data_IF_790615616425
#
_entry.id   IF_790615616425
#
_cell.length_a   1.000
_cell.length_b   1.000
_cell.length_c   1.000
_cell.angle_alpha   90.00
_cell.angle_beta   90.00
_cell.angle_gamma   90.00
#
_symmetry.space_group_name_H-M   'P 1'
#
loop_
_entity.id
_entity.type
_entity.pdbx_description
1 polymer ?
#
# COMPACT_ATOMS: atom_id res chain seq x y z
N UNK A 1 8.61 1.08 22.90
CA UNK A 1 6.93 0.58 23.54
C UNK A 1 6.11 1.07 23.19
N UNK A 2 5.58 2.06 23.03
CA UNK A 2 4.95 3.23 22.52
C UNK A 2 4.37 2.28 20.75
N UNK A 3 5.24 2.91 20.03
CA UNK A 3 5.14 2.91 18.46
C UNK A 3 4.51 1.44 18.26
N UNK A 4 5.35 -0.14 18.89
CA UNK A 4 5.25 -1.27 18.66
C UNK A 4 3.73 -1.59 18.93
N UNK A 5 3.01 -0.57 20.17
CA UNK A 5 1.55 -1.21 20.94
C UNK A 5 0.70 -0.35 19.59
N UNK A 6 1.23 0.93 19.14
CA UNK A 6 0.15 2.22 18.26
C UNK A 6 0.18 0.96 17.10
N UNK A 7 1.00 0.68 16.45
CA UNK A 7 1.04 -0.58 14.91
C UNK A 7 0.11 -2.30 15.64
N UNK A 8 0.23 -2.53 16.95
CA UNK A 8 -0.17 -3.51 17.46
C UNK A 8 -2.04 -3.52 17.07
N UNK A 9 -1.88 -2.21 17.90
CA UNK A 9 -4.08 -1.92 18.11
C UNK A 9 -4.27 -1.14 16.67
N UNK A 10 -3.71 -0.32 15.73
CA UNK A 10 -4.08 -0.30 14.54
C UNK A 10 -4.27 -1.30 13.54
N UNK A 11 -3.29 -2.10 13.77
CA UNK A 11 -3.63 -3.80 12.68
C UNK A 11 -4.89 -4.50 13.54
N UNK A 12 -4.95 -4.54 14.51
CA UNK A 12 -6.19 -5.34 15.09
C UNK A 12 -7.40 -4.80 14.08
N UNK A 13 -7.54 -3.31 14.73
CA UNK A 13 -8.37 -2.20 13.67
C UNK A 13 -8.49 -2.64 12.00
N UNK A 14 -7.35 -2.24 11.51
CA UNK A 14 -7.59 -2.77 9.89
C UNK A 14 -8.12 -4.22 9.43
N UNK A 15 -7.53 -5.17 10.37
CA UNK A 15 -8.20 -6.88 10.28
C UNK A 15 -9.38 -6.48 10.88
N UNK A 16 -10.24 -5.85 11.79
CA UNK A 16 -11.88 -5.83 11.87
C UNK A 16 -12.49 -5.08 11.19
N UNK A 17 -12.18 -4.28 10.48
CA UNK A 17 -12.44 -3.45 9.18
C UNK A 17 -12.70 -4.70 8.51
N UNK A 18 -11.43 -4.86 7.73
CA UNK A 18 -11.82 -6.06 6.32
C UNK A 18 -12.35 -6.93 6.71
N UNK A 19 -12.68 -8.25 8.43
CA UNK A 19 -13.45 -9.00 8.64
C UNK A 19 -14.70 -8.55 8.94
N UNK A 20 -15.14 -7.31 8.94
CA UNK A 20 -16.58 -7.05 9.61
C UNK A 20 -17.48 -7.53 9.34
N UNK A 21 -18.77 -8.03 10.15
CA UNK A 21 -19.70 -8.94 9.82
C UNK A 21 -20.88 -8.12 9.17
N UNK A 22 -20.80 -7.00 9.36
CA UNK A 22 -21.75 -6.16 8.51
C UNK A 22 -21.22 -5.03 7.24
N UNK A 23 -21.93 -5.26 6.26
CA UNK A 23 -21.39 -3.98 5.42
C UNK A 23 -20.62 -2.92 5.80
N UNK A 24 -20.02 -2.55 5.36
CA UNK A 24 -18.65 -0.81 5.15
C UNK A 24 -18.74 -0.19 4.06
N UNK A 25 -19.34 0.66 4.20
CA UNK A 25 -19.16 1.47 3.14
C UNK A 25 -18.12 2.77 3.11
N UNK A 26 -17.00 2.97 2.12
CA UNK A 26 -15.85 3.99 2.89
C UNK A 26 -15.96 4.81 1.28
N UNK A 27 -16.33 6.14 1.49
CA UNK A 27 -16.67 6.90 0.86
C UNK A 27 -14.88 7.71 0.78
N UNK A 28 -14.04 7.97 0.03
CA UNK A 28 -12.45 8.31 -0.15
C UNK A 28 -12.17 9.28 -1.21
N UNK A 29 -12.96 10.74 -0.50
CA UNK A 29 -12.42 11.90 -1.11
C UNK A 29 -11.08 12.43 -0.96
N UNK A 30 -10.04 12.81 -1.99
CA UNK A 30 -9.19 13.55 -1.75
C UNK A 30 -8.19 12.36 -1.47
N UNK A 31 -6.89 13.14 -0.70
CA UNK A 31 -5.91 12.14 -0.25
C UNK A 31 -6.37 11.07 0.83
N UNK A 32 -6.19 10.10 0.28
CA UNK A 32 -6.29 8.84 1.26
C UNK A 32 -4.62 7.94 1.07
N UNK A 33 -4.03 7.94 2.06
CA UNK A 33 -2.39 7.65 2.20
C UNK A 33 -2.15 7.17 3.14
N UNK A 34 -1.24 6.06 3.28
CA UNK A 34 -0.93 5.36 4.86
C UNK A 34 -2.07 5.10 5.14
N UNK A 35 -2.09 4.94 6.69
CA UNK A 35 -3.32 5.03 7.72
C UNK A 35 -4.69 5.07 7.26
N UNK A 36 -4.55 6.15 5.81
CA UNK A 36 -6.11 6.58 5.52
C UNK A 36 -6.64 4.76 4.31
N UNK A 37 -5.51 4.40 3.85
CA UNK A 37 -5.38 3.04 3.19
C UNK A 37 -5.92 2.30 3.90
N UNK A 38 -5.46 1.92 5.49
CA UNK A 38 -5.92 0.82 6.68
C UNK A 38 -7.12 1.37 7.10
N UNK A 39 -7.94 1.98 6.77
CA UNK A 39 -9.13 2.92 7.34
C UNK A 39 -10.10 2.42 6.09
N UNK A 40 -9.85 2.76 4.89
CA UNK A 40 -11.06 3.03 3.76
C UNK A 40 -10.82 1.74 2.83
N UNK A 41 -9.74 1.60 2.12
CA UNK A 41 -9.38 0.44 1.31
C UNK A 41 -9.81 -1.36 2.26
N UNK A 42 -10.10 -1.55 3.12
CA UNK A 42 -10.84 -2.71 3.62
C UNK A 42 -12.10 -2.74 4.13
N UNK A 43 -12.64 -1.55 3.64
CA UNK A 43 -14.10 -1.66 4.04
C UNK A 43 -14.81 -2.82 2.51
N UNK A 44 -15.72 -2.94 3.03
CA UNK A 44 -16.34 -3.83 2.22
C UNK A 44 -17.29 -3.37 0.47
N UNK A 45 -17.78 -2.17 0.48
CA UNK A 45 -17.69 -0.96 -0.22
C UNK A 45 -16.77 -0.26 -0.29
N UNK A 46 -16.11 0.25 -1.12
CA UNK A 46 -14.76 1.50 -1.40
C UNK A 46 -15.19 2.53 -2.67
N UNK A 47 -15.77 3.88 -2.48
CA UNK A 47 -15.85 4.57 -3.42
C UNK A 47 -15.28 5.57 -3.52
N UNK A 48 -15.29 6.30 -4.81
CA UNK A 48 -13.79 6.98 -5.19
C UNK A 48 -14.91 7.97 -6.23
N UNK A 49 -14.17 9.23 -5.62
CA UNK A 49 -14.64 10.16 -6.74
C UNK A 49 -13.56 10.87 -7.31
N UNK A 50 -13.86 11.65 -8.55
CA UNK A 50 -13.30 12.65 -9.58
C UNK A 50 -11.50 13.54 -8.17
N UNK A 51 -12.05 13.48 -7.48
CA UNK A 51 -10.83 14.28 -6.40
C UNK A 51 -10.43 13.06 -5.48
N UNK A 52 -10.22 11.46 -5.87
CA UNK A 52 -9.59 10.73 -5.02
C UNK A 52 -7.82 10.91 -5.49
N UNK A 53 -7.44 10.62 -4.52
CA UNK A 53 -6.04 10.20 -4.86
C UNK A 53 -5.26 9.34 -3.35
N UNK A 54 -5.27 8.03 -3.86
CA UNK A 54 -5.01 6.84 -2.59
C UNK A 54 -3.11 6.41 -3.16
N UNK A 55 -2.48 6.75 -2.44
CA UNK A 55 -0.87 5.89 -2.48
C UNK A 55 -0.95 5.66 -1.00
N UNK A 56 0.44 4.40 -1.07
CA UNK A 56 0.96 4.01 -0.13
C UNK A 56 2.41 4.67 0.04
N UNK A 57 3.02 5.83 0.11
CA UNK A 57 4.22 6.85 0.22
C UNK A 57 5.27 6.36 1.61
N UNK A 58 5.43 4.70 2.17
CA UNK A 58 6.29 4.92 3.61
C UNK A 58 7.59 4.69 3.04
N UNK A 59 7.29 4.36 2.00
CA UNK A 59 9.07 4.24 1.69
C UNK A 59 9.90 5.38 1.26
N UNK A 60 9.04 6.22 1.07
CA UNK A 60 9.38 7.69 1.09
C UNK A 60 10.03 8.48 2.81
N UNK A 61 9.56 6.95 3.86
CA UNK A 61 9.68 7.42 5.25
C UNK A 61 10.54 6.45 5.86
N UNK A 62 10.95 5.66 5.05
CA UNK A 62 11.90 4.62 5.44
C UNK A 62 10.85 3.52 6.18
N UNK A 63 9.76 2.99 5.82
CA UNK A 63 8.85 2.64 6.49
C UNK A 63 8.16 1.40 5.00
N UNK A 64 7.85 0.13 5.11
CA UNK A 64 7.01 -0.19 4.42
C UNK A 64 5.85 0.03 4.01
N UNK A 65 4.99 -0.07 3.07
CA UNK A 65 3.17 -0.12 2.67
C UNK A 65 2.98 -0.95 3.74
N UNK A 66 2.08 -0.34 5.03
CA UNK A 66 1.47 -1.15 6.07
C UNK A 66 -0.23 -1.17 6.02
N UNK A 67 -0.36 -1.27 7.47
CA UNK A 67 -2.20 -1.23 7.49
C UNK A 67 -2.75 -2.26 6.48
N UNK A 68 -2.09 -3.21 6.31
CA UNK A 68 -2.33 -4.19 4.91
C UNK A 68 -2.65 -3.85 3.63
N UNK A 69 -1.70 -2.97 3.47
CA UNK A 69 -1.63 -2.49 1.95
C UNK A 69 -0.86 -2.99 1.36
N UNK A 70 -0.39 -4.21 1.74
CA UNK A 70 0.64 -4.99 1.04
C UNK A 70 -0.14 -6.66 0.73
N UNK A 71 -1.17 -6.87 1.51
CA UNK A 71 -2.31 -7.29 0.70
C UNK A 71 -3.27 -6.55 -0.11
N UNK A 72 -3.72 -5.79 -0.94
CA UNK A 72 -4.00 -4.99 -1.35
C UNK A 72 -3.62 -4.83 -3.13
N UNK A 73 -2.07 -4.46 -2.63
CA UNK A 73 -0.72 -4.72 -3.35
C UNK A 73 -0.63 -6.17 -3.80
N UNK A 74 -0.64 -7.08 -3.25
CA UNK A 74 -1.06 -8.29 -3.82
C UNK A 74 -1.38 -8.79 -4.44
N UNK A 75 -2.71 -8.47 -5.00
CA UNK A 75 -4.08 -8.87 -4.96
C UNK A 75 -3.76 -7.72 -6.29
N UNK A 76 -3.53 -6.68 -6.55
CA UNK A 76 -3.42 -5.89 -8.00
C UNK A 76 -2.50 -6.68 -9.30
N UNK A 77 -3.38 -6.18 -10.06
CA UNK A 77 -2.68 -7.20 -11.34
C UNK A 77 -1.60 -7.21 -12.13
N UNK A 78 -0.70 -8.10 -12.22
CA UNK A 78 0.49 -8.16 -12.79
C UNK A 78 1.04 -7.74 -11.48
N UNK A 79 2.57 -6.54 -12.03
CA UNK A 79 3.46 -6.33 -11.14
C UNK A 79 3.03 -5.35 -10.11
N UNK A 80 2.24 -4.41 -10.43
CA UNK A 80 1.35 -3.08 -10.02
C UNK A 80 1.55 -2.71 -8.50
N UNK A 81 1.45 -3.86 -7.97
CA UNK A 81 1.64 -4.03 -6.63
C UNK A 81 3.13 -3.02 -6.15
N UNK A 82 3.69 -3.99 -6.60
CA UNK A 82 5.78 -3.81 -7.03
C UNK A 82 6.10 -2.14 -6.74
N UNK A 83 5.00 -1.76 -8.29
CA UNK A 83 5.34 -0.41 -8.63
C UNK A 83 4.94 0.56 -7.69
N UNK A 84 3.70 0.50 -7.38
CA UNK A 84 2.85 1.27 -6.66
C UNK A 84 3.57 1.10 -5.31
N UNK A 85 3.38 0.19 -4.66
CA UNK A 85 4.50 -0.24 -3.47
C UNK A 85 5.70 0.62 -3.16
N UNK A 86 6.50 0.29 -4.02
CA UNK A 86 7.92 0.66 -4.69
C UNK A 86 8.73 2.72 -4.76
N UNK A 87 7.49 2.98 -5.79
CA UNK A 87 7.09 4.65 -6.45
C UNK A 87 6.48 5.26 -5.50
N UNK A 88 5.92 5.10 -4.27
CA UNK A 88 4.71 5.91 -4.06
C UNK A 88 3.89 6.21 -5.14
N UNK A 89 3.52 5.85 -6.08
CA UNK A 89 2.94 6.36 -7.06
C UNK A 89 1.57 6.54 -6.63
N UNK A 90 0.55 7.55 -7.32
CA UNK A 90 -0.61 8.34 -6.98
C UNK A 90 -1.58 7.75 -8.11
N UNK A 91 -2.39 7.03 -7.13
CA UNK A 91 -3.59 6.37 -8.12
C UNK A 91 -4.86 7.42 -7.74
N UNK A 92 -5.19 7.84 -9.07
CA UNK A 92 -6.76 8.60 -9.47
C UNK A 92 -7.67 7.12 -9.38
N UNK A 93 -9.07 7.78 -9.56
CA UNK A 93 -10.11 7.06 -9.04
C UNK A 93 -10.06 6.00 -10.30
N UNK A 94 -9.60 5.89 -11.83
CA UNK A 94 -9.93 4.88 -12.36
C UNK A 94 -8.14 3.75 -12.34
N UNK A 95 -7.19 4.39 -11.48
CA UNK A 95 -6.41 3.47 -11.08
C UNK A 95 -6.28 2.71 -10.23
N UNK A 96 -7.41 3.29 -9.10
CA UNK A 96 -7.37 2.39 -7.81
C UNK A 96 -8.50 1.48 -8.22
N UNK A 97 -9.18 1.67 -9.02
CA UNK A 97 -10.03 0.75 -9.35
C UNK A 97 -9.41 -0.59 -10.16
N UNK A 98 -8.73 -0.49 -11.15
CA UNK A 98 -7.89 -1.25 -11.94
C UNK A 98 -6.97 -1.77 -10.83
N UNK A 99 -5.97 -1.23 -9.84
CA UNK A 99 -5.30 -1.74 -8.87
C UNK A 99 -6.41 -2.31 -7.65
N UNK A 100 -6.97 -2.45 -7.63
CA UNK A 100 -7.90 -3.33 -6.75
C UNK A 100 -7.93 -2.15 -5.22
N UNK A 101 -7.90 -0.83 -5.13
CA UNK A 101 -8.26 -0.12 -4.04
C UNK A 101 -9.56 0.68 -3.70
N UNK A 102 -9.98 0.55 -4.71
CA UNK A 102 -11.38 0.64 -5.02
C UNK A 102 -12.38 0.00 -5.70
N UNK A 103 -13.98 -0.03 -5.27
CA UNK A 103 -14.85 -1.13 -5.89
C UNK A 103 -16.11 0.12 -6.93
N UNK A 104 -15.45 1.22 -6.62
CA UNK A 104 -16.91 1.85 -7.48
C UNK A 104 -16.57 3.48 -7.67
N UNK A 105 -16.44 3.97 -8.82
CA UNK A 105 -16.49 5.63 -8.58
C UNK A 105 -18.00 6.23 -8.89
N UNK A 106 -17.88 7.70 -7.76
CA UNK A 106 -19.39 8.05 -7.81
C UNK A 106 -19.04 9.67 -7.72
N UNK A 107 -19.83 10.28 -8.93
CA UNK A 107 -19.22 12.02 -9.06
C UNK A 107 -19.75 11.82 -7.12
N UNK A 108 -18.72 13.37 -6.69
CA UNK A 108 -18.89 13.64 -5.59
C UNK A 108 -20.12 14.00 -4.89
N UNK A 109 -21.08 15.34 -5.98
CA UNK A 109 -22.06 15.44 -6.59
C UNK A 109 -22.74 14.63 -6.17
N UNK A 110 -23.19 13.38 -6.14
CA UNK A 110 -24.03 12.44 -5.54
C UNK A 110 -23.93 12.26 -4.20
N UNK A 111 -22.66 12.49 -3.91
CA UNK A 111 -22.67 11.63 -2.38
C UNK A 111 -24.12 12.06 -1.18
N UNK A 112 -24.15 13.36 -1.20
CA UNK A 112 -24.92 13.08 0.01
C UNK A 112 -26.56 12.63 -0.36
N UNK A 113 -26.78 12.37 -1.31
CA UNK A 113 -27.91 11.24 -2.12
C UNK A 113 -27.39 9.68 -2.23
N UNK A 114 -26.87 9.57 -2.35
CA UNK A 114 -25.89 8.46 -1.82
C UNK A 114 -26.27 7.92 -0.15
N UNK A 115 -25.44 8.68 0.33
CA UNK A 115 -25.46 8.61 1.68
C UNK A 115 -26.59 8.78 2.33
N UNK A 116 -27.78 9.63 2.32
CA UNK A 116 -29.10 9.59 2.54
C UNK A 116 -29.66 8.48 2.17
N UNK A 117 -30.03 7.72 0.83
CA UNK A 117 -30.11 6.58 0.66
C UNK A 117 -29.23 5.10 1.35
N UNK A 118 -28.48 5.08 2.01
CA UNK A 118 -27.64 3.64 2.15
C UNK A 118 -28.09 3.76 4.36
N UNK A 119 -28.15 5.33 4.79
CA UNK A 119 -28.72 5.38 5.68
C UNK A 119 -30.15 4.65 6.15
N UNK A 120 -31.43 5.49 5.33
CA UNK A 120 -32.45 4.55 5.46
C UNK A 120 -32.49 3.53 4.76
N UNK A 121 -32.13 3.05 3.99
CA UNK A 121 -31.85 1.78 3.54
C UNK A 121 -31.31 -0.11 4.24
N UNK A 122 -30.38 0.72 4.09
CA UNK A 122 -28.86 -0.35 4.87
C UNK A 122 -28.21 -0.67 3.64
N UNK A 123 -29.15 -0.87 2.55
CA UNK A 123 -29.03 -1.21 1.10
C UNK A 123 -27.49 -1.23 0.26
N UNK A 124 -26.14 -1.65 0.51
CA UNK A 124 -25.39 -1.43 -0.27
C UNK A 124 -25.17 -1.64 -1.63
N UNK A 125 -26.26 -1.96 -2.49
CA UNK A 125 -26.52 -2.04 -3.78
C UNK A 125 -26.58 -0.64 -4.44
N UNK A 126 -27.08 0.15 -3.87
CA UNK A 126 -27.55 1.42 -4.39
C UNK A 126 -26.08 2.29 -4.62
N UNK A 127 -24.77 1.64 -3.94
CA UNK A 127 -23.45 2.16 -4.65
C UNK A 127 -23.34 1.51 -6.40
N UNK A 128 -23.74 0.29 -6.69
CA UNK A 128 -23.81 0.42 -7.98
C UNK A 128 -24.77 0.85 -8.80
N UNK A 129 -25.75 1.71 -8.52
CA UNK A 129 -26.84 1.97 -9.03
C UNK A 129 -26.54 3.79 -9.27
N UNK A 130 -25.37 3.85 -8.46
CA UNK A 130 -25.11 5.51 -8.72
C UNK A 130 -23.29 5.80 -9.45
N UNK A 131 -23.44 4.65 -9.68
CA UNK A 131 -21.75 4.18 -9.96
C UNK A 131 -21.64 4.50 -11.60
N UNK A 132 -20.64 5.17 -11.95
CA UNK A 132 -20.21 5.64 -13.31
C UNK A 132 -18.78 5.47 -13.75
N UNK A 133 -18.61 5.41 -14.87
CA UNK A 133 -17.23 5.42 -15.43
C UNK A 133 -16.15 6.20 -15.16
N UNK A 134 -14.84 6.13 -14.52
CA UNK A 134 -14.08 7.41 -14.10
C UNK A 134 -13.55 7.65 -15.52
N UNK A 135 -13.00 9.10 -15.50
CA UNK A 135 -11.70 8.86 -16.52
C UNK A 135 -10.75 8.11 -16.55
N UNK A 136 -9.79 7.64 -17.90
CA UNK A 136 -9.16 6.82 -17.79
C UNK A 136 -7.65 7.48 -17.14
N UNK A 137 -7.17 6.44 -16.51
CA UNK A 137 -5.84 6.68 -15.38
C UNK A 137 -4.60 6.52 -16.02
N UNK A 138 -3.59 6.93 -15.87
CA UNK A 138 -2.15 6.61 -16.38
C UNK A 138 -1.32 5.28 -16.35
N UNK A 139 -1.74 4.46 -15.30
CA UNK A 139 -1.29 3.36 -14.87
C UNK A 139 -2.02 2.83 -16.21
N UNK A 140 -2.85 2.42 -16.37
CA UNK A 140 -3.16 1.16 -17.71
C UNK A 140 -3.01 1.59 -19.22
N UNK A 141 -1.70 2.40 -18.91
CA UNK A 141 -0.90 2.92 -20.47
C UNK A 141 0.05 1.87 -20.47
N UNK A 142 0.65 2.71 -18.71
CA UNK A 142 2.51 1.32 -18.74
C UNK A 142 2.38 0.58 -18.27
N UNK A 143 0.93 -0.76 -18.11
CA UNK A 143 1.16 -1.71 -17.34
C UNK A 143 2.37 -2.42 -18.40
N UNK A 144 2.25 -2.94 -19.01
CA UNK A 144 2.95 -3.90 -19.98
C UNK A 144 4.31 -3.49 -19.64
N UNK A 145 4.81 -2.09 -19.64
CA UNK A 145 5.96 -1.96 -19.08
C UNK A 145 6.35 -1.96 -17.40
N UNK A 146 5.32 -1.89 -16.43
CA UNK A 146 5.64 -2.03 -15.29
C UNK A 146 5.41 -3.71 -14.80
N UNK A 147 5.06 -4.57 -15.70
CA UNK A 147 5.07 -5.55 -15.66
C UNK A 147 6.14 -6.61 -16.21
N UNK A 148 6.58 -5.63 -17.02
CA UNK A 148 8.24 -6.40 -17.78
C UNK A 148 8.91 -5.93 -16.60
N UNK A 149 9.64 -4.27 -15.81
CA UNK A 149 10.60 -3.83 -14.87
C UNK A 149 10.21 -4.45 -13.44
N UNK A 150 8.94 -4.22 -13.07
CA UNK A 150 8.63 -4.95 -11.81
C UNK A 150 8.88 -6.35 -11.31
N UNK A 151 8.83 -7.15 -12.55
CA UNK A 151 9.02 -8.80 -12.44
C UNK A 151 10.20 -8.78 -12.14
N UNK A 152 10.91 -7.76 -12.25
CA UNK A 152 13.10 -8.46 -11.94
C UNK A 152 13.09 -8.07 -10.25
N UNK A 153 14.30 -9.46 -10.06
CA UNK A 153 14.54 -9.09 -8.35
C UNK A 153 14.69 -7.63 -7.82
N UNK A 154 14.72 -6.86 -6.99
CA UNK A 154 14.84 -5.86 -6.35
C UNK A 154 15.49 -5.11 -6.73
N UNK A 155 17.20 -5.64 -6.39
CA UNK A 155 17.99 -4.87 -6.62
C UNK A 155 18.61 -4.88 -8.39
N UNK A 156 17.82 -5.20 -9.45
CA UNK A 156 18.06 -5.22 -10.61
C UNK A 156 16.61 -4.13 -11.24
N UNK A 157 16.24 -3.67 -10.63
CA UNK A 157 14.98 -2.68 -11.19
C UNK A 157 15.72 -1.64 -11.69
N UNK A 158 16.44 -0.72 -10.48
CA UNK A 158 16.95 0.41 -10.74
C UNK A 158 17.52 0.77 -12.27
N UNK A 159 18.45 -0.71 -12.44
CA UNK A 159 19.50 -0.72 -13.80
C UNK A 159 18.80 -1.05 -14.66
N UNK A 160 17.22 -1.96 -14.48
CA UNK A 160 16.52 -2.01 -15.73
C UNK A 160 15.57 -0.48 -16.32
N UNK A 161 15.20 -0.05 -15.40
CA UNK A 161 14.68 1.28 -15.45
C UNK A 161 15.35 1.83 -15.87
N UNK A 162 16.76 2.31 -15.91
CA UNK A 162 17.91 3.22 -16.57
C UNK A 162 18.07 2.93 -17.95
N UNK A 163 17.95 1.55 -18.30
CA UNK A 163 18.01 1.13 -19.44
C UNK A 163 16.67 1.03 -20.61
N UNK A 164 15.73 1.37 -19.80
CA UNK A 164 14.51 1.82 -20.74
C UNK A 164 14.72 2.66 -21.77
N UNK A 165 14.82 3.84 -21.13
CA UNK A 165 14.85 5.31 -21.76
C UNK A 165 13.30 5.87 -21.80
N UNK A 166 12.61 5.33 -21.13
CA UNK A 166 10.97 5.49 -21.51
C UNK A 166 10.44 6.94 -20.30
N UNK A 167 9.94 7.57 -20.63
CA UNK A 167 9.13 8.78 -20.01
C UNK A 167 9.09 7.72 -18.28
N UNK A 168 8.01 6.64 -18.28
CA UNK A 168 7.35 6.05 -17.61
C UNK A 168 8.68 5.89 -16.51
N UNK A 169 9.52 4.88 -17.12
CA UNK A 169 10.96 4.53 -16.59
C UNK A 169 11.51 5.72 -16.13
N UNK A 170 12.18 6.71 -16.08
CA UNK A 170 12.92 7.93 -16.10
C UNK A 170 12.01 8.59 -14.58
N UNK A 171 10.40 8.52 -14.75
CA UNK A 171 9.85 8.93 -13.35
C UNK A 171 9.44 7.89 -12.35
N UNK A 172 9.37 6.92 -12.26
CA UNK A 172 10.02 5.33 -11.46
C UNK A 172 11.01 5.40 -10.78
N UNK A 173 12.29 5.12 -11.61
CA UNK A 173 13.39 5.59 -11.51
C UNK A 173 13.61 6.90 -10.14
N UNK A 174 13.14 8.00 -10.69
CA UNK A 174 13.32 9.11 -10.03
C UNK A 174 12.79 9.03 -8.40
N UNK A 175 11.45 8.37 -8.57
CA UNK A 175 10.56 7.96 -7.35
C UNK A 175 11.50 7.13 -6.15
N UNK A 176 11.79 6.13 -6.85
CA UNK A 176 12.95 4.73 -6.22
C UNK A 176 14.01 5.60 -5.27
N UNK A 177 14.90 6.67 -6.18
CA UNK A 177 16.08 7.72 -5.92
C UNK A 177 15.56 8.34 -4.94
N UNK A 178 14.51 8.91 -4.26
CA UNK A 178 14.19 9.47 -3.27
C UNK A 178 13.32 8.46 -2.01
N UNK A 179 12.94 7.12 -2.32
CA UNK A 179 12.96 6.28 -0.91
C UNK A 179 14.05 5.65 -0.45
N UNK A 180 13.47 5.03 0.80
CA UNK A 180 14.50 4.23 1.53
C UNK A 180 14.63 2.85 0.43
N UNK A 181 15.93 2.54 0.13
CA UNK A 181 15.94 1.08 -0.76
C UNK A 181 15.69 0.09 0.32
N UNK A 182 15.86 0.14 1.48
CA UNK A 182 16.05 -1.07 2.37
C UNK A 182 14.38 -1.20 2.45
N UNK A 183 13.46 -0.33 3.16
CA UNK A 183 11.75 -0.61 3.34
C UNK A 183 11.48 -0.62 1.49
N UNK A 184 11.74 -0.59 0.44
CA UNK A 184 11.38 -0.91 -1.40
C UNK A 184 11.65 -2.52 -0.64
N UNK A 185 13.12 -3.01 -0.70
CA UNK A 185 13.22 -4.09 -1.01
C UNK A 185 12.29 -5.20 0.15
N UNK A 186 11.96 -4.62 1.42
CA UNK A 186 11.25 -5.39 2.26
C UNK A 186 9.37 -5.16 1.38
N UNK A 187 9.51 -3.97 1.18
CA UNK A 187 8.01 -3.76 0.61
C UNK A 187 7.45 -4.60 -0.48
N UNK A 188 8.24 -5.31 -1.83
CA UNK A 188 8.19 -5.94 -2.64
C UNK A 188 8.71 -7.20 -2.41
N UNK A 189 9.21 -8.21 -0.99
CA UNK A 189 9.09 -9.22 -0.83
C UNK A 189 7.78 -9.69 0.41
N UNK A 190 7.60 -8.63 0.85
CA UNK A 190 5.82 -8.53 1.28
C UNK A 190 5.03 -9.21 0.37
N UNK A 191 4.92 -8.10 -0.39
CA UNK A 191 4.11 -8.26 -2.13
C UNK A 191 4.27 -9.52 -2.58
N UNK A 192 5.04 -10.07 -2.89
CA UNK A 192 5.69 -11.24 -3.37
C UNK A 192 5.33 -12.61 -2.82
N UNK A 193 5.31 -12.49 -1.15
CA UNK A 193 4.93 -13.45 -0.48
C UNK A 193 3.77 -13.51 -0.23
N UNK A 194 3.04 -12.69 -0.19
CA UNK A 194 1.63 -12.85 0.25
C UNK A 194 0.35 -13.32 -1.59
N UNK A 195 1.41 -12.44 -2.15
CA UNK A 195 1.22 -13.28 -3.79
C UNK A 195 0.87 -14.21 -3.91
N UNK A 196 2.21 -15.22 -3.67
CA UNK A 196 2.77 -16.80 -3.71
C UNK A 196 1.35 -17.42 -2.56
N UNK A 197 1.37 -16.53 -1.15
CA UNK A 197 0.76 -17.25 -0.96
C UNK A 197 -1.08 -17.53 -0.44
N UNK A 198 -1.41 -16.54 -1.96
CA UNK A 198 -2.97 -16.62 -2.36
C UNK A 198 -3.47 -17.65 -2.65
N UNK A 199 -3.29 -18.93 -2.94
CA UNK A 199 -3.65 -20.52 -3.23
C UNK A 199 -3.49 -20.91 -1.69
N UNK A 200 -2.90 -20.51 -0.74
CA UNK A 200 -3.15 -21.20 0.01
C UNK A 200 -3.58 -20.70 1.30
N UNK A 201 -4.36 -19.86 1.31
CA UNK A 201 -5.18 -18.82 2.09
C UNK A 201 -3.87 -18.29 2.97
N UNK A 202 -2.66 -17.55 2.61
CA UNK A 202 -1.74 -16.96 3.22
C UNK A 202 -1.44 -15.90 2.70
N UNK A 203 -2.17 -15.30 1.77
CA UNK A 203 -1.99 -13.91 1.34
C UNK A 203 -3.29 -13.13 1.83
N UNK A 204 -4.14 -13.19 2.66
CA UNK A 204 -5.70 -12.00 3.29
C UNK A 204 -4.60 -11.48 4.12
N UNK A 205 -5.43 -10.41 4.58
CA UNK A 205 -5.50 -9.20 5.25
C UNK A 205 -4.05 -10.00 7.27
N UNK A 206 -4.58 -10.80 7.25
CA UNK A 206 -4.11 -11.37 8.48
C UNK A 206 -2.43 -11.46 8.23
N UNK A 207 -2.15 -12.36 7.38
CA UNK A 207 -0.29 -12.54 7.13
C UNK A 207 -0.10 -11.34 6.81
N UNK A 208 -0.42 -10.44 5.89
CA UNK A 208 0.07 -9.15 5.80
C UNK A 208 0.20 -8.41 6.43
N UNK A 209 -0.76 -7.95 7.39
CA UNK A 209 -0.43 -7.52 8.97
C UNK A 209 0.73 -7.86 10.22
N UNK A 210 0.73 -9.21 9.75
CA UNK A 210 1.71 -10.02 10.71
C UNK A 210 3.12 -9.26 9.99
N UNK A 211 3.31 -9.83 8.91
CA UNK A 211 4.45 -9.72 7.82
C UNK A 211 4.84 -8.27 8.01
N UNK A 212 3.93 -7.27 8.10
CA UNK A 212 4.04 -5.81 8.15
C UNK A 212 4.13 -5.39 9.60
N UNK A 213 3.99 -5.93 10.49
CA UNK A 213 4.07 -5.87 12.03
C UNK A 213 5.67 -6.07 12.09
N UNK A 214 5.98 -7.44 11.74
CA UNK A 214 7.96 -8.10 11.71
C UNK A 214 8.34 -6.43 11.28
N UNK A 215 8.32 -6.07 10.03
CA UNK A 215 9.10 -4.84 9.91
C UNK A 215 8.79 -3.52 10.81
N UNK A 216 7.63 -3.36 11.05
CA UNK A 216 7.64 -1.93 11.84
C UNK A 216 7.89 -2.00 13.72
N UNK A 217 8.07 -3.43 13.59
CA UNK A 217 8.70 -3.88 15.37
C UNK A 217 10.03 -3.10 15.24
N UNK A 218 10.57 -3.53 14.25
CA UNK A 218 12.22 -3.63 14.11
C UNK A 218 12.72 -2.22 13.68
N UNK A 219 12.23 -1.37 12.74
CA UNK A 219 11.83 -0.05 11.83
C UNK A 219 12.46 0.79 12.99
N UNK A 220 12.46 1.00 14.14
CA UNK A 220 13.10 2.33 14.93
C UNK A 220 14.23 1.86 15.14
N UNK A 221 14.66 0.63 15.13
CA UNK A 221 16.18 0.04 15.61
C UNK A 221 17.19 -0.08 14.17
N UNK A 222 16.21 -1.01 13.08
CA UNK A 222 16.80 -1.78 12.15
C UNK A 222 16.88 -1.49 10.90
N UNK A 223 15.98 -0.01 10.65
CA UNK A 223 15.54 0.73 9.15
C UNK A 223 15.82 1.84 9.32
N UNK A 224 15.59 2.73 8.05
CA UNK A 224 15.76 4.13 8.25
C UNK A 224 14.80 4.93 8.50
N UNK A 225 13.42 4.29 9.04
CA UNK A 225 12.32 5.50 9.68
C UNK A 225 12.33 6.42 10.34
N UNK A 226 13.68 6.41 11.18
CA UNK A 226 13.53 7.83 11.99
C UNK A 226 14.33 8.75 11.66
N UNK A 227 15.20 8.07 9.84
CA UNK A 227 15.58 9.64 9.11
C UNK A 227 14.69 10.01 8.52
N UNK A 228 13.73 9.33 7.61
CA UNK A 228 12.74 9.36 6.91
C UNK A 228 12.09 10.15 7.72
N UNK A 229 11.97 10.17 8.85
CA UNK A 229 10.34 11.15 9.61
C UNK A 229 11.60 12.49 10.06
N UNK A 230 12.56 12.53 10.10
CA UNK A 230 13.40 13.48 10.29
C UNK A 230 13.55 14.62 9.48
N UNK A 231 13.78 14.29 8.22
CA UNK A 231 13.84 14.53 6.85
C UNK A 231 12.49 15.26 6.40
N UNK A 232 11.17 14.75 6.17
CA UNK A 232 9.96 14.87 6.06
C UNK A 232 9.15 15.26 6.84
N UNK A 233 9.29 15.38 7.88
CA UNK A 233 7.95 16.06 9.22
C UNK A 233 8.86 16.89 10.36
N UNK A 234 9.74 16.46 10.84
CA UNK A 234 10.65 17.40 11.85
C UNK A 234 11.63 18.27 11.16
N UNK A 235 12.78 18.03 10.41
CA UNK A 235 13.22 18.87 9.93
C UNK A 235 12.64 19.69 8.48
N UNK A 236 12.42 18.92 7.94
CA UNK A 236 11.39 19.24 6.27
C UNK A 236 12.87 19.06 5.64
N UNK A 237 14.02 19.11 5.55
CA UNK A 237 14.70 19.10 4.54
C UNK A 237 14.80 18.25 3.50
N UNK A 238 13.96 17.16 3.17
CA UNK A 238 13.48 16.77 2.02
C UNK A 238 14.88 15.73 1.45
N UNK A 239 15.93 15.77 2.37
CA UNK A 239 17.33 15.08 2.14
C UNK A 239 17.78 14.25 3.23
N UNK A 240 16.78 13.09 2.94
CA UNK A 240 17.55 11.91 3.92
C UNK A 240 18.44 10.82 3.60
N UNK A 241 19.08 10.47 4.78
CA UNK A 241 20.20 9.67 5.10
C UNK A 241 20.03 8.34 4.87
N UNK A 242 19.73 7.77 3.87
CA UNK A 242 19.40 5.80 3.66
C UNK A 242 20.67 5.70 4.28
N UNK A 243 21.00 4.18 5.08
CA UNK A 243 21.68 3.14 5.46
C UNK A 243 22.40 2.78 3.74
N UNK A 244 21.23 2.71 3.02
CA UNK A 244 22.00 1.92 1.47
C UNK A 244 21.37 2.97 0.57
N UNK A 245 22.38 2.76 -0.47
CA UNK A 245 22.22 4.15 -1.70
C UNK A 245 21.71 3.36 -2.83
N UNK A 246 21.10 2.53 -2.99
CA UNK A 246 20.46 1.78 -4.01
C UNK A 246 19.91 0.58 -3.63
N UNK A 247 18.92 -0.30 -4.37
CA UNK A 247 18.66 -1.63 -4.51
C UNK A 247 19.08 -2.76 -4.13
N UNK A 248 20.65 -2.24 -5.37
CA UNK A 248 21.73 -3.35 -5.40
C UNK A 248 22.33 -3.73 -3.74
N UNK A 249 22.52 -2.39 -3.17
CA UNK A 249 23.33 -2.25 -1.75
C UNK A 249 22.85 -3.10 -0.92
N UNK A 250 21.61 -4.01 -1.07
CA UNK A 250 20.53 -3.90 0.12
C UNK A 250 20.15 -5.74 0.34
N UNK A 251 21.54 -6.36 0.88
CA UNK A 251 21.26 -7.65 1.06
C UNK A 251 20.58 -8.42 1.28
N UNK A 252 20.46 -9.93 0.55
CA UNK A 252 19.25 -10.68 0.73
C UNK A 252 18.85 -10.84 2.03
N UNK A 253 19.75 -10.90 3.06
CA UNK A 253 20.22 -11.69 4.84
C UNK A 253 19.48 -10.44 5.37
N UNK A 254 19.68 -9.15 5.17
CA UNK A 254 19.29 -8.01 5.74
C UNK A 254 17.32 -7.26 5.70
N UNK A 255 17.01 -7.99 4.53
CA UNK A 255 15.43 -7.87 4.03
C UNK A 255 14.92 -9.39 5.02
N UNK A 256 15.85 -10.57 4.82
CA UNK A 256 15.21 -11.72 5.79
C UNK A 256 15.02 -11.49 7.34
N UNK A 257 15.96 -10.80 7.80
CA UNK A 257 15.91 -10.21 9.07
C UNK A 257 14.83 -9.39 9.16
N UNK A 258 14.89 -8.60 8.96
CA UNK A 258 13.69 -7.24 9.09
C UNK A 258 12.76 -8.16 8.75
N UNK A 259 12.47 -9.44 8.56
CA UNK A 259 10.86 -10.04 7.92
C UNK A 259 10.62 -11.08 8.98
N UNK A 260 12.16 -11.85 9.36
CA UNK A 260 11.94 -12.74 10.52
C UNK A 260 10.73 -12.96 11.57
N UNK A 261 10.33 -13.80 11.51
CA UNK A 261 9.58 -14.30 13.08
C UNK A 261 9.94 -13.30 14.15
N UNK A 262 8.75 -12.82 14.65
CA UNK A 262 9.40 -12.21 16.11
C UNK A 262 9.08 -12.87 17.30
N UNK A 263 8.78 -14.28 16.95
CA UNK A 263 8.80 -15.49 18.60
C UNK A 263 7.16 -14.91 19.20
N UNK A 264 7.60 -15.25 20.57
CA UNK A 264 6.37 -14.42 21.45
C UNK A 264 5.95 -12.97 21.17
N UNK A 265 6.22 -12.16 20.26
CA UNK A 265 6.41 -10.57 20.15
C UNK A 265 5.47 -10.65 18.47
N UNK A 266 4.81 -11.65 17.85
CA UNK A 266 4.45 -11.85 16.95
C UNK A 266 2.79 -11.03 17.02
N UNK A 267 2.77 -10.31 16.28
CA UNK A 267 1.28 -9.95 16.18
C UNK A 267 0.14 -10.81 16.31
N UNK A 268 -0.93 -10.70 17.23
CA UNK A 268 -1.65 -11.45 17.99
C UNK A 268 -2.83 -10.50 17.67
N UNK A 269 -3.35 -11.17 16.79
CA UNK A 269 -5.02 -10.74 15.93
C UNK A 269 -6.51 -11.58 16.59
N UNK A 270 -7.59 -10.77 17.32
CA UNK A 270 -8.56 -11.71 17.76
C UNK A 270 -9.48 -12.62 16.53
N UNK A 271 -9.84 -13.68 16.81
CA UNK A 271 -10.69 -14.22 16.24
C UNK A 271 -11.65 -12.86 15.58
N UNK A 272 -12.02 -13.48 14.44
CA UNK A 272 -13.54 -12.39 13.95
C UNK A 272 -14.31 -13.26 14.48
N UNK A 273 -15.56 -12.37 15.40
CA UNK A 273 -16.33 -12.73 15.73
C UNK A 273 -17.50 -12.89 15.21
#
# INVERSE_FOLDING_TARGET
AYGRRFWADEYRMNARIAEYPKPVVSLMQGYTMGGGVGLGCHASTRVVCETSQIAMPEVAIGLVPDVGGTALLARAPGHLGEYLGATAARMGPADALLAGFADAYVPREFWLDLETRLEQTGDVGVVAEMCETPPPGPVAAVRGEVDTLFALPAGEIEAALDGSGTAFAMGARAALGRASPLAVACGIANIRALRAGMATGCGGIRAALKREYRFTWRAAEHSDFLEGIRAKVIDKDGAPRWRHGTLADVRADEVARMLASLGDNELRLEPAD
#
